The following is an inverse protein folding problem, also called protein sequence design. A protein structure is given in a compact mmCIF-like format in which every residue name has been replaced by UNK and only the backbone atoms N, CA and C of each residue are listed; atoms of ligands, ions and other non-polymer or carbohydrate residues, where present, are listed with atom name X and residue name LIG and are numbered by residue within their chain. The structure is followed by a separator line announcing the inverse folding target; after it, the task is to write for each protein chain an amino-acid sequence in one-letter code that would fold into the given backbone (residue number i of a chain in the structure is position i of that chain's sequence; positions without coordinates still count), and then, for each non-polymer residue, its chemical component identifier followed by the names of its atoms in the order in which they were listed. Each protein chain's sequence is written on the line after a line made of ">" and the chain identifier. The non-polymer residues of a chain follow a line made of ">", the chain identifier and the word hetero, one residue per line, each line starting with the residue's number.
data_IF_189133428696
#
_entry.id   IF_189133428696
#
_cell.length_a   1.000
_cell.length_b   1.000
_cell.length_c   1.000
_cell.angle_alpha   90.00
_cell.angle_beta   90.00
_cell.angle_gamma   90.00
#
_symmetry.space_group_name_H-M   'P 1'
#
loop_
_entity.id
_entity.type
_entity.pdbx_description
1 polymer ?
#
# COMPACT_ATOMS: atom_id res chain seq x y z
N UNK A 1 11.23 33.43 -6.32
CA UNK A 1 11.28 34.67 -6.93
C UNK A 1 9.57 34.44 -7.13
N UNK A 2 9.32 35.56 -5.50
CA UNK A 2 7.82 35.55 -6.02
C UNK A 2 6.80 36.27 -6.89
N UNK A 3 6.06 36.18 -7.37
CA UNK A 3 4.61 36.86 -8.27
C UNK A 3 4.71 38.22 -7.74
N UNK A 4 5.63 39.28 -8.21
CA UNK A 4 5.16 40.20 -7.38
C UNK A 4 4.17 41.28 -7.97
N UNK A 5 3.32 40.67 -8.80
CA UNK A 5 2.21 41.43 -9.47
C UNK A 5 1.84 40.73 -10.60
N UNK A 6 0.76 39.42 -10.05
CA UNK A 6 0.31 38.62 -10.53
C UNK A 6 -0.95 38.90 -12.07
N UNK A 7 -1.17 38.26 -13.14
CA UNK A 7 -1.99 38.94 -14.26
C UNK A 7 -3.60 38.70 -13.82
N UNK A 8 -4.51 39.86 -14.00
CA UNK A 8 -6.14 39.26 -13.74
C UNK A 8 -6.19 37.93 -13.82
N UNK A 9 -5.96 36.98 -14.99
CA UNK A 9 -5.85 36.06 -14.72
C UNK A 9 -4.85 34.97 -13.82
N UNK A 10 -4.19 35.41 -13.88
CA UNK A 10 -3.62 34.67 -12.54
C UNK A 10 -3.98 34.76 -11.13
N UNK A 11 -4.18 35.99 -10.40
CA UNK A 11 -5.18 36.09 -9.78
C UNK A 11 -7.03 35.52 -9.45
N UNK A 12 -7.53 34.98 -10.75
CA UNK A 12 -8.15 34.78 -10.44
C UNK A 12 -8.19 33.31 -10.84
N UNK A 13 -7.14 32.81 -11.42
CA UNK A 13 -6.61 30.77 -11.00
C UNK A 13 -6.15 30.88 -9.08
N UNK A 14 -5.43 32.20 -8.78
CA UNK A 14 -4.89 31.99 -7.21
C UNK A 14 -6.59 32.18 -6.94
N UNK A 15 -7.58 32.47 -7.17
CA UNK A 15 -8.86 32.75 -6.28
C UNK A 15 -9.31 31.60 -6.00
N UNK A 16 -9.18 30.56 -7.46
CA UNK A 16 -10.19 30.00 -7.15
C UNK A 16 -9.24 28.77 -6.67
N UNK A 17 -7.73 28.53 -6.50
CA UNK A 17 -7.16 27.60 -5.64
C UNK A 17 -7.37 27.84 -4.17
N UNK A 18 -7.91 28.87 -3.79
CA UNK A 18 -8.12 29.34 -1.92
C UNK A 18 -9.80 28.78 -1.70
N UNK A 19 -10.93 28.78 -3.03
CA UNK A 19 -12.07 28.63 -2.54
C UNK A 19 -12.53 27.20 -2.79
N UNK A 20 -11.68 26.54 -4.28
CA UNK A 20 -11.82 25.01 -3.94
C UNK A 20 -10.20 24.40 -4.10
N UNK A 21 -9.92 24.14 -2.98
CA UNK A 21 -8.79 23.26 -3.26
C UNK A 21 -8.16 21.90 -3.39
N UNK A 22 -9.75 21.43 -3.57
CA UNK A 22 -9.92 20.14 -4.22
C UNK A 22 -9.80 20.00 -5.85
N UNK A 23 -9.89 20.99 -6.38
CA UNK A 23 -10.42 21.50 -7.90
C UNK A 23 -9.11 20.76 -8.39
N UNK A 24 -8.92 20.01 -9.64
CA UNK A 24 -8.04 19.46 -10.39
C UNK A 24 -6.79 20.69 -11.14
N UNK A 25 -5.46 20.92 -11.92
CA UNK A 25 -5.01 21.45 -12.46
C UNK A 25 -5.66 21.61 -13.43
N UNK A 26 -6.29 20.32 -14.49
CA UNK A 26 -7.13 20.50 -15.51
C UNK A 26 -8.68 21.39 -15.42
N UNK A 27 -9.74 21.01 -14.31
CA UNK A 27 -10.44 21.43 -14.43
C UNK A 27 -10.07 23.19 -13.89
N UNK A 28 -9.01 23.63 -13.30
CA UNK A 28 -8.84 25.27 -12.84
C UNK A 28 -8.75 25.43 -14.62
N UNK A 29 -7.40 25.17 -15.48
CA UNK A 29 -7.17 25.30 -16.50
C UNK A 29 -8.34 25.63 -17.59
N UNK A 30 -9.60 24.40 -17.61
CA UNK A 30 -10.89 24.76 -18.23
C UNK A 30 -11.73 25.73 -17.63
N UNK A 31 -11.50 26.44 -16.62
CA UNK A 31 -12.61 26.93 -16.13
C UNK A 31 -11.80 28.89 -15.95
N UNK A 32 -10.71 28.96 -15.96
CA UNK A 32 -9.70 29.78 -16.57
C UNK A 32 -9.46 30.21 -17.81
N UNK A 33 -9.55 29.27 -18.79
CA UNK A 33 -8.78 29.23 -20.07
C UNK A 33 -7.17 29.33 -19.85
N UNK A 34 -7.14 28.94 -19.24
CA UNK A 34 -5.31 28.87 -19.45
C UNK A 34 -4.51 27.56 -19.13
N UNK A 35 -3.80 27.62 -19.34
CA UNK A 35 -2.60 26.05 -19.57
C UNK A 35 -2.60 25.33 -18.43
N UNK A 36 -2.94 24.15 -17.96
CA UNK A 36 -2.46 23.55 -16.43
C UNK A 36 -0.80 23.69 -16.15
N UNK A 37 -0.14 24.04 -17.09
CA UNK A 37 1.28 23.71 -16.69
C UNK A 37 1.29 25.14 -15.75
N UNK A 38 0.52 26.70 -16.34
CA UNK A 38 0.35 27.95 -15.60
C UNK A 38 0.18 27.64 -14.24
N UNK A 39 -1.17 27.04 -14.02
CA UNK A 39 -1.77 26.44 -12.94
C UNK A 39 -0.98 25.84 -11.61
N UNK A 40 -0.09 24.60 -12.14
CA UNK A 40 0.55 23.86 -11.64
C UNK A 40 2.13 24.93 -11.02
N UNK A 41 2.49 25.92 -11.87
CA UNK A 41 2.93 26.88 -11.30
C UNK A 41 3.05 27.57 -10.29
N UNK A 42 1.68 28.49 -10.26
CA UNK A 42 1.08 28.92 -9.51
C UNK A 42 1.20 28.18 -8.11
N UNK A 43 0.21 27.34 -8.29
CA UNK A 43 0.14 26.15 -6.71
C UNK A 43 1.48 25.76 -6.45
N UNK A 44 2.19 25.31 -6.76
CA UNK A 44 3.94 25.84 -6.76
C UNK A 44 4.22 26.90 -5.80
N UNK A 45 4.35 27.75 -6.39
CA UNK A 45 4.88 29.19 -6.02
C UNK A 45 4.11 29.88 -4.70
N UNK A 46 2.70 29.33 -4.93
CA UNK A 46 1.98 29.68 -3.25
C UNK A 46 2.34 28.60 -2.36
N UNK A 47 2.71 27.57 -2.73
CA UNK A 47 3.31 26.63 -1.48
C UNK A 47 4.79 27.18 -1.02
N UNK A 48 5.31 27.73 -2.46
CA UNK A 48 6.88 28.49 -1.64
C UNK A 48 6.95 29.31 -0.61
N UNK A 49 5.53 30.12 -1.13
CA UNK A 49 5.37 31.56 -0.48
C UNK A 49 4.60 30.91 0.99
N UNK A 50 4.38 30.63 1.26
CA UNK A 50 3.64 29.66 2.51
C UNK A 50 5.07 29.49 3.50
N UNK A 51 6.08 28.35 2.74
CA UNK A 51 7.30 28.32 3.10
C UNK A 51 8.20 29.67 3.72
N UNK A 52 7.99 30.78 3.36
CA UNK A 52 9.18 31.98 2.86
C UNK A 52 8.37 32.67 4.30
N UNK A 53 7.10 32.47 5.13
CA UNK A 53 6.75 33.31 6.09
C UNK A 53 7.55 32.74 7.59
N UNK A 54 7.30 31.30 7.38
CA UNK A 54 8.40 31.20 8.95
C UNK A 54 9.53 31.15 9.05
N UNK A 55 10.27 32.74 9.75
CA UNK A 55 11.26 33.22 10.29
C UNK A 55 11.43 32.22 10.91
N UNK A 56 11.72 31.31 11.31
CA UNK A 56 12.27 30.40 12.58
C UNK A 56 13.33 29.24 11.69
N UNK A 57 14.54 29.58 11.85
CA UNK A 57 15.41 28.45 11.40
C UNK A 57 15.19 27.19 12.49
N UNK A 58 14.76 26.09 11.60
CA UNK A 58 15.48 24.99 11.86
C UNK A 58 16.37 24.31 10.55
N UNK A 59 17.56 23.88 10.92
CA UNK A 59 18.08 22.37 10.46
C UNK A 59 17.68 22.16 9.09
N UNK A 60 18.79 21.81 8.41
CA UNK A 60 19.07 20.83 6.83
C UNK A 60 18.28 19.51 7.35
N UNK A 61 17.48 19.06 8.16
CA UNK A 61 16.76 17.98 8.62
C UNK A 61 15.38 18.19 8.16
N UNK A 62 15.22 19.59 8.36
CA UNK A 62 13.39 19.77 8.02
C UNK A 62 13.13 19.80 6.32
N UNK A 63 14.22 19.81 5.63
CA UNK A 63 13.28 19.29 3.97
C UNK A 63 13.38 17.78 3.92
N UNK A 64 14.39 17.21 4.50
CA UNK A 64 14.13 15.89 4.69
C UNK A 64 12.99 15.01 4.66
N UNK A 65 12.61 15.17 6.37
CA UNK A 65 11.71 14.93 6.96
C UNK A 65 10.20 15.83 6.18
N UNK A 66 10.09 17.13 5.25
CA UNK A 66 8.87 17.44 4.93
C UNK A 66 9.06 16.75 3.05
N UNK A 67 10.02 16.27 2.57
CA UNK A 67 9.71 15.58 1.52
C UNK A 67 9.32 13.94 1.84
N UNK A 68 9.25 13.17 2.81
CA UNK A 68 9.18 11.88 3.51
C UNK A 68 7.24 11.94 4.08
N UNK A 69 6.97 13.58 4.60
CA UNK A 69 5.84 14.20 4.96
C UNK A 69 4.78 13.80 3.33
N UNK A 70 5.45 14.67 2.87
CA UNK A 70 4.93 14.94 1.59
C UNK A 70 4.83 14.09 0.71
N UNK A 71 6.20 12.85 0.63
CA UNK A 71 5.71 11.29 -0.37
C UNK A 71 4.88 10.73 0.60
N UNK A 72 4.86 10.48 1.86
CA UNK A 72 3.29 10.03 2.70
C UNK A 72 2.05 10.63 2.75
N UNK A 73 2.32 11.97 2.04
CA UNK A 73 0.70 12.51 1.67
C UNK A 73 0.87 12.06 0.11
N UNK A 74 1.27 12.05 -0.40
CA UNK A 74 1.42 11.62 -1.93
C UNK A 74 0.96 10.20 -1.82
N UNK A 75 1.38 9.45 -1.52
CA UNK A 75 1.50 8.05 -1.01
C UNK A 75 -0.28 7.51 -0.75
N UNK A 76 -0.16 8.37 0.08
CA UNK A 76 -2.14 8.29 1.04
C UNK A 76 -2.82 8.90 -0.66
N UNK A 77 -2.63 9.83 -0.82
CA UNK A 77 -3.74 10.20 -2.23
C UNK A 77 -3.31 9.77 -3.04
N UNK A 78 -2.36 8.54 -3.62
CA UNK A 78 -2.38 7.67 -4.71
C UNK A 78 -3.53 6.76 -4.07
N UNK A 79 -2.96 6.28 -3.24
CA UNK A 79 -4.17 5.19 -2.18
C UNK A 79 -5.48 5.09 -2.48
N UNK A 80 -5.78 6.55 -2.31
CA UNK A 80 -7.08 7.16 -1.98
C UNK A 80 -7.76 6.65 -3.52
N UNK A 81 -6.82 7.44 -4.45
CA UNK A 81 -7.51 7.67 -5.53
C UNK A 81 -7.65 6.46 -6.30
N UNK A 82 -6.77 5.58 -6.20
CA UNK A 82 -7.20 3.76 -6.41
C UNK A 82 -8.19 3.38 -5.89
N UNK A 83 -8.79 3.59 -4.53
CA UNK A 83 -9.37 3.40 -4.20
C UNK A 83 -11.08 3.95 -4.68
N UNK A 84 -10.68 5.22 -4.82
CA UNK A 84 -11.96 5.84 -6.02
C UNK A 84 -12.34 5.60 -7.11
N UNK A 85 -11.21 4.98 -8.06
CA UNK A 85 -11.36 4.05 -9.25
C UNK A 85 -10.37 3.49 -9.62
N UNK A 86 -10.44 2.20 -9.43
CA UNK A 86 -8.93 1.29 -9.60
C UNK A 86 -8.95 1.29 -10.65
N UNK A 87 -10.09 1.60 -11.78
CA UNK A 87 -9.49 1.52 -13.48
C UNK A 87 -8.76 2.30 -14.29
N UNK A 88 -8.23 3.42 -13.13
CA UNK A 88 -7.17 4.18 -13.62
C UNK A 88 -5.98 3.84 -14.25
N UNK A 89 -5.31 3.88 -15.48
CA UNK A 89 -3.96 3.89 -15.34
C UNK A 89 -3.38 4.51 -14.87
N UNK A 90 -1.76 4.25 -14.60
CA UNK A 90 -0.54 4.42 -13.85
C UNK A 90 0.01 6.18 -14.14
N UNK A 91 -0.57 6.49 -15.43
CA UNK A 91 -0.92 7.71 -15.77
C UNK A 91 -1.57 9.16 -15.48
N UNK A 92 -3.02 8.64 -15.59
CA UNK A 92 -4.12 9.10 -15.25
C UNK A 92 -3.83 9.34 -13.18
N UNK A 93 -3.56 8.56 -13.06
CA UNK A 93 -2.94 9.00 -11.63
C UNK A 93 -2.22 9.65 -11.09
N UNK A 94 -1.38 9.69 -11.77
CA UNK A 94 -0.03 10.22 -11.79
C UNK A 94 -0.22 11.53 -12.18
N UNK A 95 -1.22 11.82 -12.89
CA UNK A 95 -1.17 13.10 -13.50
C UNK A 95 -3.04 13.81 -12.13
N UNK A 96 -3.68 13.01 -11.89
CA UNK A 96 -4.30 13.72 -10.82
C UNK A 96 -4.13 14.16 -9.83
N UNK A 97 -3.08 13.20 -8.94
CA UNK A 97 -2.36 13.38 -7.77
C UNK A 97 -0.76 14.19 -8.26
N UNK A 98 -0.45 14.41 -9.43
CA UNK A 98 0.40 15.51 -9.26
C UNK A 98 2.13 14.64 -9.02
N UNK A 99 1.70 13.45 -9.44
CA UNK A 99 3.13 12.80 -8.80
C UNK A 99 3.62 12.01 -10.73
N UNK A 100 4.25 11.06 -10.51
CA UNK A 100 5.48 10.72 -11.67
C UNK A 100 5.04 9.34 -11.65
N UNK A 101 3.90 8.65 -12.98
CA UNK A 101 3.76 7.31 -13.43
C UNK A 101 5.41 5.85 -12.76
N UNK A 102 6.18 6.51 -12.32
CA UNK A 102 7.02 5.23 -11.63
C UNK A 102 6.63 4.97 -10.49
N UNK A 103 5.96 6.25 -9.90
CA UNK A 103 6.16 5.96 -8.47
C UNK A 103 4.79 5.32 -7.97
N UNK A 104 3.85 5.47 -8.99
CA UNK A 104 2.66 5.23 -9.21
C UNK A 104 2.78 3.72 -8.99
N UNK A 105 3.14 3.64 -9.97
CA UNK A 105 3.52 1.66 -10.79
C UNK A 105 4.27 1.03 -9.30
N UNK A 106 5.36 1.58 -9.07
CA UNK A 106 5.88 1.11 -7.93
C UNK A 106 5.25 0.57 -6.36
N UNK A 107 4.78 1.97 -6.54
CA UNK A 107 3.31 1.64 -4.84
C UNK A 107 2.22 0.71 -5.54
N UNK A 108 1.60 0.54 -6.54
CA UNK A 108 0.87 -0.35 -6.58
C UNK A 108 1.22 -1.84 -7.00
N UNK A 109 2.75 -1.86 -6.84
CA UNK A 109 2.87 -3.24 -7.24
C UNK A 109 3.46 -3.81 -5.78
N UNK A 110 4.29 -2.26 -4.78
CA UNK A 110 4.33 -2.87 -3.12
C UNK A 110 3.34 -3.26 -2.78
N UNK A 111 2.18 -2.66 -2.83
CA UNK A 111 0.63 -3.02 -2.23
C UNK A 111 0.01 -4.60 -2.51
N UNK A 112 0.25 -4.51 -4.15
CA UNK A 112 -0.16 -5.42 -4.65
C UNK A 112 0.57 -6.74 -4.17
N UNK A 113 1.96 -7.02 -4.04
CA UNK A 113 2.56 -7.93 -3.43
C UNK A 113 2.68 -8.02 -2.33
N UNK A 114 2.52 -6.87 -1.06
CA UNK A 114 1.96 -6.96 0.31
C UNK A 114 0.67 -7.82 0.36
N UNK A 115 -0.31 -7.61 0.06
CA UNK A 115 -2.04 -8.02 -0.26
C UNK A 115 -1.71 -9.23 -0.56
N UNK A 116 -1.04 -9.83 -1.75
CA UNK A 116 -0.82 -11.19 -2.14
C UNK A 116 -0.10 -11.87 -0.70
N UNK A 117 0.97 -11.44 -0.41
CA UNK A 117 1.46 -12.34 0.94
C UNK A 117 0.77 -12.39 1.83
N UNK A 118 -0.10 -11.60 2.46
CA UNK A 118 -1.07 -11.67 3.65
C UNK A 118 -2.37 -12.61 2.99
N UNK A 119 -2.93 -12.74 1.93
CA UNK A 119 -3.68 -13.55 0.98
C UNK A 119 -3.46 -14.75 0.97
N UNK A 120 -2.30 -15.19 0.72
CA UNK A 120 -1.54 -16.35 0.62
C UNK A 120 -1.27 -16.90 1.92
N UNK A 121 -0.91 -16.01 2.94
CA UNK A 121 -0.61 -16.33 4.30
C UNK A 121 -2.14 -16.84 4.81
N UNK A 122 -3.30 -16.38 4.86
CA UNK A 122 -4.25 -16.30 5.33
C UNK A 122 -5.58 -16.31 4.05
N UNK A 123 -6.01 -17.70 3.12
CA UNK A 123 -6.29 -17.14 2.41
C UNK A 123 -8.13 -17.26 2.77
N UNK A 124 -8.85 -17.49 3.54
CA UNK A 124 -9.98 -17.32 4.18
C UNK A 124 -10.03 -15.97 4.75
N UNK A 125 -9.09 -14.67 4.85
CA UNK A 125 -9.44 -13.69 5.10
C UNK A 125 -10.01 -12.69 4.28
N UNK A 126 -11.16 -11.73 5.18
CA UNK A 126 -11.66 -11.14 3.97
C UNK A 126 -10.75 -9.95 3.44
N UNK A 127 -11.12 -8.73 2.66
CA UNK A 127 -10.35 -7.97 2.26
C UNK A 127 -10.74 -7.07 3.32
N UNK A 128 -11.76 -6.75 4.10
CA UNK A 128 -11.45 -5.86 5.43
C UNK A 128 -10.50 -6.22 6.34
N UNK A 129 -10.06 -7.56 6.98
CA UNK A 129 -8.88 -8.02 7.71
C UNK A 129 -7.92 -7.36 7.55
N UNK A 130 -7.18 -7.71 6.12
CA UNK A 130 -6.36 -7.51 5.09
C UNK A 130 -6.29 -5.75 5.37
N UNK A 131 -6.97 -5.67 4.95
CA UNK A 131 -6.97 -3.77 4.92
C UNK A 131 -6.79 -3.43 6.52
N UNK A 132 -7.26 -3.62 7.04
CA UNK A 132 -6.80 -3.29 8.61
C UNK A 132 -5.24 -3.68 9.07
N UNK A 133 -4.95 -4.88 8.49
CA UNK A 133 -3.61 -5.23 9.31
C UNK A 133 -2.61 -4.64 8.41
N UNK A 134 -2.28 -4.29 7.21
CA UNK A 134 -1.73 -3.68 5.85
C UNK A 134 -1.97 -2.00 6.47
N UNK A 135 -3.06 -1.40 7.18
CA UNK A 135 -3.09 0.21 7.25
C UNK A 135 -3.54 0.76 6.11
N UNK A 136 -4.26 0.24 4.65
CA UNK A 136 -4.46 0.33 3.89
C UNK A 136 -6.01 0.84 3.83
N UNK A 137 -6.68 0.82 2.40
CA UNK A 137 -8.17 0.77 1.95
C UNK A 137 -8.74 -0.49 1.31
N UNK A 138 -10.02 -1.27 2.06
CA UNK A 138 -10.18 -2.20 1.74
C UNK A 138 -10.49 -2.23 0.21
N UNK A 139 -10.80 -1.25 -1.04
CA UNK A 139 -11.05 -1.29 -2.27
C UNK A 139 -9.38 -1.46 -2.69
N UNK A 140 -8.48 -0.85 -2.14
CA UNK A 140 -7.23 -0.99 -2.86
C UNK A 140 -6.94 -2.19 -2.66
N UNK A 141 -6.72 -3.42 -1.04
CA UNK A 141 -7.07 -4.99 -1.44
C UNK A 141 -7.90 -5.42 -2.22
N UNK A 142 -9.23 -5.02 -2.48
CA UNK A 142 -9.58 -5.77 -3.24
C UNK A 142 -9.14 -5.86 -4.84
N UNK A 143 -8.84 -4.26 -5.55
CA UNK A 143 -8.13 -4.02 -6.80
C UNK A 143 -6.89 -5.07 -7.09
N UNK A 144 -6.23 -5.25 -5.60
CA UNK A 144 -5.25 -5.91 -5.67
C UNK A 144 -5.11 -7.29 -6.04
N UNK A 145 -6.25 -7.87 -5.69
CA UNK A 145 -6.89 -9.39 -5.40
C UNK A 145 -7.63 -9.43 -6.69
N UNK A 146 -7.83 -8.54 -7.69
CA UNK A 146 -8.65 -8.95 -8.49
C UNK A 146 -8.18 -8.59 -9.97
N UNK A 147 -6.68 -8.87 -9.89
CA UNK A 147 -5.70 -9.33 -11.32
C UNK A 147 -5.83 -10.95 -11.32
N UNK A 148 -5.44 -11.16 -12.66
CA UNK A 148 -5.00 -12.93 -13.09
C UNK A 148 -4.53 -13.63 -12.36
N UNK A 149 -3.21 -12.81 -12.11
CA UNK A 149 -1.94 -13.22 -10.90
C UNK A 149 -2.76 -13.27 -9.42
N UNK A 150 -3.33 -12.54 -9.06
CA UNK A 150 -3.86 -13.08 -7.82
C UNK A 150 -4.84 -14.34 -7.43
N UNK A 151 -5.69 -14.22 -8.22
CA UNK A 151 -6.71 -15.50 -8.65
C UNK A 151 -6.05 -16.92 -9.04
N UNK A 152 -4.62 -16.71 -9.94
CA UNK A 152 -4.12 -18.17 -9.83
C UNK A 152 -3.44 -18.71 -8.64
N UNK A 153 -2.63 -17.76 -8.15
CA UNK A 153 -2.15 -17.63 -7.12
C UNK A 153 -3.04 -18.12 -5.66
N UNK A 154 -3.91 -17.49 -5.74
CA UNK A 154 -4.92 -17.94 -4.61
C UNK A 154 -5.35 -19.19 -4.66
N UNK A 155 -5.90 -19.25 -5.59
CA UNK A 155 -6.29 -20.69 -6.07
C UNK A 155 -5.06 -21.92 -6.01
N UNK A 156 -4.06 -21.42 -6.47
CA UNK A 156 -2.71 -22.46 -6.13
C UNK A 156 -2.58 -22.68 -4.93
N UNK A 157 -2.99 -22.18 -4.12
CA UNK A 157 -2.78 -22.39 -2.56
C UNK A 157 -3.88 -22.95 -1.47
N UNK A 158 -5.46 -23.11 -2.25
CA UNK A 158 -6.63 -23.34 -2.00
C UNK A 158 -6.68 -24.88 -2.37
N UNK A 159 -5.87 -25.21 -3.38
CA UNK A 159 -5.81 -26.56 -4.49
C UNK A 159 -4.55 -27.03 -4.40
N UNK A 160 -3.80 -27.36 -3.76
CA UNK A 160 -2.37 -27.34 -3.64
C UNK A 160 -2.00 -28.32 -4.43
N UNK A 161 -2.85 -30.09 -4.81
CA UNK A 161 -3.05 -30.80 -5.09
C UNK A 161 -3.05 -30.51 -6.52
N UNK A 162 -3.67 -29.46 -7.34
CA UNK A 162 -4.02 -29.21 -9.00
C UNK A 162 -2.76 -28.77 -9.25
N UNK A 163 -2.63 -29.58 -10.38
CA UNK A 163 -1.33 -29.02 -11.26
C UNK A 163 -1.41 -27.76 -12.00
N UNK A 164 -0.16 -27.24 -12.87
CA UNK A 164 -0.28 -26.02 -13.46
C UNK A 164 -2.06 -26.45 -14.68
N UNK A 165 -1.40 -27.41 -15.49
CA UNK A 165 -2.64 -27.96 -16.33
C UNK A 165 -4.13 -27.76 -16.05
N UNK A 166 -4.10 -28.17 -14.85
CA UNK A 166 -5.94 -28.36 -14.18
C UNK A 166 -6.32 -27.11 -13.80
N UNK A 167 -5.27 -26.17 -13.09
CA UNK A 167 -5.09 -24.63 -12.70
C UNK A 167 -5.76 -24.08 -14.06
N UNK A 168 -5.10 -24.45 -15.23
CA UNK A 168 -4.93 -23.50 -16.70
C UNK A 168 -6.55 -23.63 -17.54
N UNK A 169 -6.87 -25.06 -17.48
CA UNK A 169 -8.55 -25.42 -17.69
C UNK A 169 -9.06 -24.80 -17.20
N UNK A 170 -9.36 -24.56 -15.64
CA UNK A 170 -10.05 -24.04 -14.88
C UNK A 170 -10.39 -22.65 -14.91
N UNK A 171 -9.40 -22.17 -15.18
CA UNK A 171 -8.74 -20.39 -15.43
C UNK A 171 -9.22 -19.71 -16.46
N UNK A 172 -9.20 -21.13 -17.71
CA UNK A 172 -9.44 -20.68 -18.89
C UNK A 172 -8.46 -19.92 -19.84
N UNK A 173 -7.12 -19.86 -18.72
CA UNK A 173 -5.80 -19.40 -19.48
C UNK A 173 -4.57 -20.59 -20.04
N UNK A 174 -3.32 -19.96 -20.39
CA UNK A 174 -2.48 -20.75 -20.58
C UNK A 174 -1.36 -21.52 -19.37
N UNK A 175 -0.94 -22.73 -19.67
CA UNK A 175 0.04 -23.20 -18.53
C UNK A 175 0.75 -22.46 -18.52
N UNK A 176 1.57 -21.16 -19.59
CA UNK A 176 2.60 -21.35 -19.43
C UNK A 176 2.37 -20.03 -18.12
N UNK A 177 1.57 -19.03 -18.39
CA UNK A 177 1.08 -18.29 -17.70
C UNK A 177 0.96 -18.74 -16.46
N UNK A 178 0.07 -19.57 -15.77
CA UNK A 178 0.22 -20.34 -14.40
C UNK A 178 1.54 -20.96 -14.01
N UNK A 179 2.42 -21.43 -14.84
CA UNK A 179 3.49 -21.70 -13.97
C UNK A 179 4.57 -20.38 -14.16
N UNK A 180 4.55 -19.43 -14.84
CA UNK A 180 5.10 -18.29 -14.66
C UNK A 180 4.95 -17.73 -13.33
N UNK A 181 3.34 -17.17 -13.22
CA UNK A 181 2.65 -16.49 -11.86
C UNK A 181 3.40 -17.24 -10.73
N UNK A 182 3.32 -18.68 -10.48
CA UNK A 182 3.20 -19.81 -9.56
C UNK A 182 5.40 -19.59 -9.32
N UNK A 183 5.91 -19.16 -10.44
CA UNK A 183 7.70 -19.06 -10.89
C UNK A 183 7.94 -17.52 -9.64
N UNK A 184 7.67 -16.71 -10.35
CA UNK A 184 7.61 -15.24 -9.68
C UNK A 184 7.63 -15.23 -8.29
N UNK A 185 5.96 -15.91 -7.80
CA UNK A 185 6.16 -15.83 -5.96
C UNK A 185 7.11 -17.19 -5.79
N UNK A 186 7.43 -17.78 -6.08
CA UNK A 186 8.35 -18.86 -5.41
C UNK A 186 9.52 -18.22 -5.50
N UNK A 187 9.74 -16.81 -6.05
CA UNK A 187 11.24 -16.04 -6.23
C UNK A 187 10.99 -14.97 -4.98
N UNK A 188 9.87 -14.69 -5.35
CA UNK A 188 9.39 -13.10 -4.50
C UNK A 188 8.93 -13.32 -2.93
N UNK A 189 8.66 -14.15 -2.31
CA UNK A 189 9.19 -14.63 -1.12
C UNK A 189 10.16 -14.19 -0.08
N UNK A 190 11.08 -14.63 -1.39
CA UNK A 190 12.94 -14.69 -0.67
C UNK A 190 13.36 -13.26 -0.52
N UNK A 191 12.95 -12.25 -1.11
CA UNK A 191 13.24 -10.82 -1.09
C UNK A 191 12.30 -10.00 -0.19
N UNK A 192 11.21 -10.66 0.38
CA UNK A 192 10.11 -10.21 1.36
C UNK A 192 10.42 -10.11 2.64
N UNK A 193 11.44 -9.45 3.24
CA UNK A 193 12.18 -9.39 4.48
C UNK A 193 10.89 -8.34 5.15
N UNK A 194 10.39 -9.89 5.89
CA UNK A 194 9.36 -9.87 6.84
C UNK A 194 9.79 -9.76 8.44
N UNK A 195 11.28 -9.28 8.27
CA UNK A 195 11.21 -8.80 9.62
C UNK A 195 10.41 -7.78 10.64
N UNK A 196 9.55 -7.72 10.24
CA UNK A 196 8.78 -6.67 11.52
C UNK A 196 9.65 -5.69 12.56
N UNK A 197 9.52 -3.94 12.01
CA UNK A 197 9.97 -3.51 12.87
C UNK A 197 10.01 -3.60 14.41
N UNK A 198 10.51 -4.34 15.16
CA UNK A 198 10.58 -4.57 16.37
C UNK A 198 10.83 -2.69 17.60
N UNK A 199 10.06 -2.23 16.94
CA UNK A 199 9.67 -0.91 17.53
C UNK A 199 9.39 -1.48 19.25
N UNK A 200 10.50 -1.72 19.89
CA UNK A 200 10.62 -2.28 21.54
C UNK A 200 12.02 -1.01 21.85
N UNK A 201 10.91 0.15 22.29
CA UNK A 201 12.21 0.31 23.33
C UNK A 201 12.72 0.48 24.03
N UNK A 202 14.16 0.30 23.87
CA UNK A 202 14.68 0.40 25.12
C UNK A 202 15.13 0.66 26.16
N UNK A 203 14.31 0.40 27.67
CA UNK A 203 14.03 1.01 28.61
C UNK A 203 15.16 0.00 29.58
N UNK A 204 16.10 0.60 29.84
CA UNK A 204 17.02 -0.01 30.54
C UNK A 204 16.97 -0.46 32.02
N UNK A 205 17.12 -1.73 32.20
CA UNK A 205 17.10 -2.01 33.32
C UNK A 205 18.17 -3.55 33.65
N UNK A 206 18.97 -3.23 34.64
CA UNK A 206 19.86 -3.56 34.63
C UNK A 206 19.79 -5.66 35.40
N UNK A 207 20.15 -6.21 35.42
CA UNK A 207 20.17 -7.57 35.76
C UNK A 207 20.13 -8.10 37.34
N UNK A 208 19.24 -8.47 38.08
CA UNK A 208 19.26 -9.20 39.35
C UNK A 208 18.81 -10.61 38.80
N UNK A 209 20.21 -11.60 39.40
CA UNK A 209 19.82 -12.99 39.08
C UNK A 209 19.16 -13.25 40.48
N UNK A 210 18.21 -14.35 40.21
CA UNK A 210 17.83 -15.55 41.17
C UNK A 210 17.54 -16.50 40.25
N UNK A 211 17.00 -17.90 39.55
CA UNK A 211 17.70 -18.86 40.45
C UNK A 211 16.23 -19.35 40.70
N UNK A 212 16.17 -20.95 40.06
CA UNK A 212 14.79 -21.23 39.44
C UNK A 212 14.60 -22.63 38.67
N UNK A 213 15.78 -23.20 38.11
CA UNK A 213 15.06 -24.29 37.10
C UNK A 213 14.39 -25.09 37.07
N UNK A 214 13.55 -25.43 35.65
CA UNK A 214 13.00 -27.04 35.23
C UNK A 214 13.35 -26.68 33.85
N UNK A 215 13.99 -27.73 33.33
CA UNK A 215 13.75 -28.20 32.03
C UNK A 215 13.14 -28.33 31.36
N UNK A 216 12.20 -27.65 30.35
CA UNK A 216 10.87 -28.31 29.57
C UNK A 216 11.44 -29.16 28.49
N UNK A 217 11.72 -29.88 28.07
CA UNK A 217 12.01 -30.51 26.78
C UNK A 217 10.54 -30.23 26.04
N UNK A 218 11.04 -30.61 24.50
CA UNK A 218 10.20 -30.18 23.34
C UNK A 218 8.84 -30.75 23.17
N UNK A 219 8.14 -31.76 24.32
CA UNK A 219 7.15 -32.61 24.12
C UNK A 219 6.18 -31.73 24.30
N UNK A 220 6.09 -29.87 25.01
CA UNK A 220 4.42 -29.35 24.73
C UNK A 220 3.91 -28.88 24.11
N UNK A 221 4.93 -28.75 22.87
CA UNK A 221 4.35 -28.44 21.73
C UNK A 221 3.42 -29.01 20.63
N UNK A 222 3.26 -30.50 20.61
CA UNK A 222 2.54 -31.28 20.70
C UNK A 222 1.58 -31.74 21.01
N UNK A 223 1.33 -31.03 22.39
CA UNK A 223 0.17 -31.47 23.57
C UNK A 223 -1.16 -30.47 22.41
N UNK A 224 -0.67 -29.42 21.64
CA UNK A 224 -1.67 -28.48 22.04
C UNK A 224 -2.23 -29.04 20.00
N UNK A 225 -1.51 -29.81 19.39
CA UNK A 225 -1.89 -30.19 18.70
C UNK A 225 -3.36 -31.31 18.50
N UNK A 226 -2.46 -32.12 19.53
CA UNK A 226 -2.83 -33.14 19.77
C UNK A 226 -4.83 -32.68 20.07
N UNK A 227 -4.93 -31.76 20.92
CA UNK A 227 -5.88 -30.70 22.09
C UNK A 227 -7.26 -30.50 20.52
N UNK A 228 -6.14 -30.24 19.74
CA UNK A 228 -7.07 -29.44 18.59
C UNK A 228 -8.33 -30.27 17.58
N UNK A 229 -7.16 -31.02 17.19
CA UNK A 229 -7.76 -32.40 16.22
C UNK A 229 -9.01 -33.28 16.86
N UNK A 230 -8.64 -33.93 18.26
CA UNK A 230 -9.69 -33.93 19.15
C UNK A 230 -10.87 -33.34 19.02
N UNK A 231 -10.92 -31.95 19.13
CA UNK A 231 -12.29 -31.49 19.21
C UNK A 231 -12.79 -31.19 18.15
N UNK A 232 -12.11 -31.40 16.99
CA UNK A 232 -12.66 -31.29 15.43
C UNK A 232 -13.54 -32.21 15.34
N UNK A 233 -12.52 -33.89 16.04
CA UNK A 233 -13.26 -35.17 15.94
C UNK A 233 -14.56 -35.31 16.30
N UNK A 234 -14.87 -34.40 17.47
CA UNK A 234 -16.26 -34.59 18.37
C UNK A 234 -17.83 -33.92 17.98
N UNK A 235 -16.68 -32.58 17.13
CA UNK A 235 -17.70 -31.80 16.31
C UNK A 235 -18.61 -32.96 15.10
N UNK A 236 -17.73 -33.18 13.94
CA UNK A 236 -17.85 -34.26 13.08
C UNK A 236 -18.86 -35.18 13.39
N UNK A 237 -18.64 -36.01 14.82
CA UNK A 237 -19.79 -36.68 15.08
C UNK A 237 -21.18 -36.40 15.56
N UNK A 238 -21.14 -35.31 16.18
CA UNK A 238 -22.32 -34.79 16.54
C UNK A 238 -23.37 -34.09 15.73
N UNK A 239 -23.11 -33.84 14.32
CA UNK A 239 -24.00 -33.47 13.09
C UNK A 239 -23.88 -34.83 12.09
#
# INVERSE_FOLDING_TARGET
>A
MGIENPTPTQQYVLDLLDSEPGMSNADIAEETGTHTALVRDLRKAKHAAVESDDDGSPGKLSSRTRVLDSLSGTQAAVLQRVAQDPDLSNADLAEAVGTHTALVRDLRSDVQAEVLAHTLGNPDATNAEIAEQLGTLTAVVRDARSGLEAEILEQSVRNPELSNAELAEELGVHIATVRDARATYADGIEDIDLTASDDGATVAAEPATADGGSEMGPEAIVAVLVGALLLVAVVLLLV
#
